data_IF_414479862571
#
_entry.id   IF_414479862571
#
_cell.length_a   1.000
_cell.length_b   1.000
_cell.length_c   1.000
_cell.angle_alpha   90.00
_cell.angle_beta   90.00
_cell.angle_gamma   90.00
#
_symmetry.space_group_name_H-M   'P 1'
#
loop_
_entity.id
_entity.type
_entity.pdbx_description
1 polymer ?
#
# COMPACT_ATOMS: atom_id res chain seq x y z
N UNK A 1 7.11 18.92 -2.17
CA UNK A 1 6.29 18.32 -1.30
C UNK A 1 6.49 19.74 -0.15
N UNK A 2 5.18 20.10 0.34
CA UNK A 2 5.19 21.14 1.01
C UNK A 2 5.65 20.85 2.61
N UNK A 3 6.80 20.96 3.45
CA UNK A 3 7.32 20.52 4.38
C UNK A 3 6.49 21.88 5.22
N UNK A 4 5.42 22.21 6.18
CA UNK A 4 5.18 22.89 6.85
C UNK A 4 4.72 22.83 7.91
N UNK A 5 4.85 22.58 8.84
CA UNK A 5 3.94 22.21 10.13
C UNK A 5 4.58 23.35 11.91
N UNK A 6 5.36 24.14 11.70
CA UNK A 6 6.16 24.47 13.05
C UNK A 6 6.41 26.64 12.44
N UNK A 7 6.33 27.04 11.28
CA UNK A 7 6.42 28.39 11.32
C UNK A 7 5.89 28.86 9.79
N UNK A 8 4.77 29.91 9.92
CA UNK A 8 4.49 30.70 9.41
C UNK A 8 4.51 30.74 7.66
N UNK A 9 5.94 30.41 7.49
CA UNK A 9 6.65 30.46 5.76
C UNK A 9 6.62 29.41 5.41
N UNK A 10 6.01 28.64 4.20
CA UNK A 10 5.84 27.71 3.62
C UNK A 10 7.16 27.93 2.57
N UNK A 11 8.42 26.91 2.69
CA UNK A 11 9.28 26.67 1.26
C UNK A 11 9.57 25.75 0.53
N UNK A 12 8.85 25.84 -0.59
CA UNK A 12 9.40 25.13 -2.15
C UNK A 12 10.29 24.52 -1.64
N UNK A 13 10.74 22.93 -0.92
CA UNK A 13 11.95 22.50 -1.18
C UNK A 13 11.74 20.80 -2.33
N UNK A 14 12.86 20.54 -2.53
CA UNK A 14 12.82 19.43 -3.16
C UNK A 14 12.83 18.03 -2.13
N UNK A 15 12.25 17.13 -2.36
CA UNK A 15 11.92 15.60 -1.78
C UNK A 15 12.89 14.82 -2.21
N UNK A 16 13.88 14.34 -1.72
CA UNK A 16 15.10 14.09 -2.17
C UNK A 16 14.95 12.67 -1.13
N UNK A 17 14.87 12.55 -0.10
CA UNK A 17 14.43 11.94 1.00
C UNK A 17 13.46 10.81 0.96
N UNK A 18 12.49 10.30 -0.02
CA UNK A 18 11.39 10.13 -0.14
C UNK A 18 11.78 8.51 -0.68
N UNK A 19 11.13 7.24 -0.24
CA UNK A 19 11.01 6.11 -0.96
C UNK A 19 10.36 6.32 -1.88
N UNK A 20 9.76 7.00 -2.94
CA UNK A 20 8.47 7.58 -3.60
C UNK A 20 10.11 7.47 -5.47
N UNK A 21 10.27 6.25 -5.43
CA UNK A 21 11.12 5.86 -6.54
C UNK A 21 10.74 6.35 -7.89
N UNK A 22 9.38 5.86 -7.86
CA UNK A 22 8.18 5.89 -9.65
C UNK A 22 7.60 7.23 -9.78
N UNK A 23 7.55 8.40 -8.78
CA UNK A 23 6.68 9.19 -8.95
C UNK A 23 5.04 9.58 -8.26
N UNK A 24 5.15 7.76 -8.14
CA UNK A 24 3.61 7.52 -7.94
C UNK A 24 2.73 8.41 -6.73
N UNK A 25 3.69 8.23 -5.76
CA UNK A 25 2.85 9.03 -4.39
C UNK A 25 2.52 10.77 -4.96
N UNK A 26 2.91 10.97 -5.97
CA UNK A 26 2.34 12.46 -6.48
C UNK A 26 0.71 12.06 -7.18
N UNK A 27 0.15 12.96 -7.33
CA UNK A 27 -0.92 12.81 -8.01
C UNK A 27 -0.73 12.86 -9.62
N UNK A 28 -0.91 11.53 -9.81
CA UNK A 28 -0.86 11.19 -11.40
C UNK A 28 -1.94 11.05 -11.76
N UNK A 29 -1.90 11.25 -13.16
CA UNK A 29 -3.30 11.24 -14.05
C UNK A 29 -3.99 9.86 -14.32
N UNK A 30 -3.35 8.41 -14.38
CA UNK A 30 -3.32 7.12 -14.38
C UNK A 30 -3.96 6.74 -12.82
N UNK A 31 -2.91 6.85 -11.81
CA UNK A 31 -3.33 6.54 -10.42
C UNK A 31 -4.61 7.00 -9.83
N UNK A 32 -4.51 8.22 -9.69
CA UNK A 32 -5.36 9.11 -8.95
C UNK A 32 -6.92 8.81 -9.19
N UNK A 33 -7.69 8.71 -10.14
CA UNK A 33 -8.59 8.94 -10.74
C UNK A 33 -9.35 6.88 -10.33
N UNK A 34 -8.49 6.38 -10.70
CA UNK A 34 -8.91 5.25 -10.16
C UNK A 34 -8.37 4.83 -8.76
N UNK A 35 -8.03 5.18 -8.15
CA UNK A 35 -7.95 5.18 -5.87
C UNK A 35 -9.54 6.05 -5.71
N UNK A 36 -9.72 6.77 -6.47
CA UNK A 36 -11.03 7.31 -6.26
C UNK A 36 -12.00 6.69 -6.53
N UNK A 37 -12.33 6.22 -7.76
CA UNK A 37 -13.71 5.07 -8.08
C UNK A 37 -13.18 4.85 -7.10
N UNK A 38 -12.30 3.21 -7.18
CA UNK A 38 -12.39 2.44 -5.58
C UNK A 38 -12.72 2.91 -4.26
N UNK A 39 -12.36 4.42 -3.90
CA UNK A 39 -12.94 4.00 -2.52
C UNK A 39 -14.43 4.53 -2.91
N UNK A 40 -14.90 5.29 -4.01
CA UNK A 40 -16.59 5.82 -3.96
C UNK A 40 -17.11 3.95 -3.73
N UNK A 41 -16.40 2.98 -4.69
CA UNK A 41 -17.59 1.97 -4.41
C UNK A 41 -17.06 0.92 -3.02
N UNK A 42 -16.28 1.33 -2.51
CA UNK A 42 -15.38 0.34 -1.67
C UNK A 42 -15.42 0.47 -0.02
N UNK A 43 -15.57 2.53 0.19
CA UNK A 43 -14.94 3.32 1.28
C UNK A 43 -13.52 2.78 1.51
N UNK A 44 -13.41 3.69 3.13
CA UNK A 44 -12.08 3.51 3.21
C UNK A 44 -11.53 2.63 3.96
N UNK A 45 -12.39 1.90 4.44
CA UNK A 45 -11.74 0.63 5.12
C UNK A 45 -13.05 -0.49 4.94
N UNK A 46 -12.46 -1.90 4.87
CA UNK A 46 -13.32 -2.39 5.12
C UNK A 46 -13.73 -3.20 6.57
N UNK A 47 -13.25 -2.78 7.93
CA UNK A 47 -13.04 -2.56 8.94
C UNK A 47 -13.00 -4.21 9.86
N UNK A 48 -12.78 -5.18 9.00
CA UNK A 48 -12.84 -6.91 9.34
C UNK A 48 -11.39 -7.53 8.79
N UNK A 49 -11.47 -8.48 9.99
CA UNK A 49 -10.08 -9.17 9.55
C UNK A 49 -10.22 -9.56 7.92
N UNK A 50 -9.39 -10.44 7.35
CA UNK A 50 -9.20 -11.49 6.24
C UNK A 50 -10.19 -12.49 6.20
N UNK A 51 -10.05 -13.23 7.35
CA UNK A 51 -10.68 -14.41 8.02
C UNK A 51 -12.22 -14.39 7.98
N UNK A 52 -12.59 -12.98 8.22
CA UNK A 52 -13.99 -13.11 8.65
C UNK A 52 -14.82 -12.28 7.71
N UNK A 53 -14.44 -11.99 7.05
CA UNK A 53 -15.55 -10.98 6.08
C UNK A 53 -14.63 -9.79 5.62
N UNK A 54 -13.50 -9.77 5.96
CA UNK A 54 -12.63 -8.42 5.11
C UNK A 54 -12.31 -8.67 3.85
N UNK A 55 -12.31 -9.71 3.44
CA UNK A 55 -11.52 -10.27 2.16
C UNK A 55 -12.45 -9.42 0.71
N UNK A 56 -12.01 -8.92 0.62
CA UNK A 56 -12.24 -8.03 -0.97
C UNK A 56 -12.01 -8.35 -2.51
N UNK A 57 -12.33 -8.55 -3.39
CA UNK A 57 -12.23 -8.88 -4.91
C UNK A 57 -10.64 -7.85 -4.67
N UNK A 58 -10.44 -7.05 -4.59
CA UNK A 58 -8.95 -6.06 -4.88
C UNK A 58 -7.97 -6.78 -3.90
N UNK A 59 -8.55 -7.24 -2.58
CA UNK A 59 -7.11 -8.27 -2.07
C UNK A 59 -6.95 -9.07 -2.96
N UNK A 60 -7.34 -10.23 -3.90
CA UNK A 60 -6.96 -11.22 -4.38
C UNK A 60 -6.39 -10.80 -5.99
N UNK A 61 -6.59 -9.73 -6.66
CA UNK A 61 -6.33 -9.16 -7.48
C UNK A 61 -4.65 -8.42 -7.51
N UNK A 62 -4.67 -7.88 -5.74
CA UNK A 62 -3.40 -6.99 -5.41
C UNK A 62 -2.74 -8.43 -4.93
N UNK A 63 -2.69 -9.53 -4.82
CA UNK A 63 -1.99 -10.68 -4.30
C UNK A 63 -1.63 -11.35 -5.78
N UNK A 64 -2.24 -11.36 -6.88
CA UNK A 64 -2.12 -11.70 -7.97
C UNK A 64 -0.87 -11.22 -8.88
N UNK A 65 -1.05 -9.63 -8.69
CA UNK A 65 -0.04 -8.57 -9.44
C UNK A 65 1.02 -8.80 -9.01
N UNK A 66 1.53 -8.76 -7.83
CA UNK A 66 2.60 -9.63 -7.14
C UNK A 66 3.17 -10.45 -7.60
N UNK A 67 2.37 -11.57 -7.41
CA UNK A 67 2.74 -12.73 -7.74
C UNK A 67 3.23 -13.10 -9.26
N UNK A 68 2.04 -12.74 -10.28
CA UNK A 68 2.79 -12.54 -11.63
C UNK A 68 3.84 -11.71 -11.74
N UNK A 69 4.62 -10.83 -11.79
CA UNK A 69 5.11 -9.76 -11.27
C UNK A 69 6.39 -10.51 -11.47
N UNK A 70 6.46 -11.05 -10.20
CA UNK A 70 7.74 -11.92 -9.66
C UNK A 70 7.99 -13.05 -9.84
N UNK A 71 6.85 -13.75 -10.95
CA UNK A 71 6.83 -14.74 -11.07
C UNK A 71 6.42 -16.11 -9.94
N UNK A 72 5.94 -15.87 -9.45
CA UNK A 72 5.86 -16.84 -8.47
C UNK A 72 4.70 -17.52 -8.29
N UNK A 73 3.81 -18.60 -7.88
CA UNK A 73 2.87 -19.34 -7.77
C UNK A 73 1.94 -18.63 -6.91
N UNK A 74 1.72 -17.97 -5.94
CA UNK A 74 1.20 -17.33 -5.19
C UNK A 74 1.69 -16.03 -4.00
N UNK A 75 1.23 -14.56 -3.81
CA UNK A 75 1.67 -13.89 -2.70
C UNK A 75 0.52 -13.76 -2.19
N UNK A 76 0.97 -13.53 -0.45
CA UNK A 76 0.19 -12.72 0.51
C UNK A 76 0.57 -11.24 1.02
N UNK A 77 -0.51 -10.61 0.94
CA UNK A 77 -0.70 -9.49 1.50
C UNK A 77 -0.58 -9.17 2.75
N UNK A 78 0.19 -8.68 3.36
CA UNK A 78 0.03 -8.21 4.59
C UNK A 78 0.33 -6.23 4.51
N UNK A 79 -0.41 -5.48 5.53
CA UNK A 79 -0.94 -4.07 5.73
C UNK A 79 0.55 -3.02 5.67
N UNK A 80 1.39 -3.99 5.86
CA UNK A 80 3.09 -3.02 6.26
C UNK A 80 3.95 -4.14 6.01
N UNK A 81 4.97 -3.66 5.18
CA UNK A 81 6.48 -4.32 5.18
C UNK A 81 6.91 -4.98 6.75
N UNK A 82 6.73 -4.34 7.61
CA UNK A 82 7.49 -4.42 8.86
C UNK A 82 6.65 -5.69 9.21
N UNK A 83 5.29 -6.00 9.33
CA UNK A 83 4.68 -6.88 9.55
C UNK A 83 4.66 -8.50 8.92
N UNK A 84 5.26 -8.46 7.64
CA UNK A 84 5.24 -9.07 6.62
C UNK A 84 6.79 -10.18 7.14
N UNK A 85 7.46 -9.42 7.59
CA UNK A 85 8.76 -10.01 7.94
C UNK A 85 8.43 -10.63 9.34
N UNK A 86 8.37 -9.86 10.37
CA UNK A 86 7.60 -10.54 11.83
C UNK A 86 7.07 -11.25 11.97
N UNK A 87 5.65 -11.80 10.82
CA UNK A 87 4.71 -12.75 11.18
C UNK A 87 5.55 -13.88 9.81
N UNK A 88 5.96 -13.55 8.98
CA UNK A 88 6.56 -14.89 8.25
C UNK A 88 7.82 -15.64 8.82
N UNK A 89 8.58 -14.94 9.69
CA UNK A 89 9.98 -15.11 9.97
C UNK A 89 9.60 -16.33 10.97
N UNK A 90 8.57 -15.68 12.03
CA UNK A 90 8.53 -16.91 13.03
C UNK A 90 7.56 -18.01 12.34
N UNK A 91 6.97 -18.10 11.79
CA UNK A 91 5.93 -19.18 11.01
C UNK A 91 6.83 -19.92 10.50
N UNK A 92 8.09 -19.72 9.49
CA UNK A 92 9.04 -20.21 9.19
C UNK A 92 10.50 -21.21 10.07
N UNK A 93 10.46 -20.49 10.91
CA UNK A 93 11.12 -20.72 12.01
C UNK A 93 10.74 -22.29 13.08
N UNK A 94 9.31 -21.92 13.33
CA UNK A 94 8.38 -23.26 13.93
C UNK A 94 9.18 -22.52 15.22
N UNK A 95 9.29 -21.96 16.18
CA UNK A 95 9.04 -21.13 17.19
C UNK A 95 7.85 -20.99 18.18
#
# INVERSE_FOLDING_TARGET
>A
MFLSWRTLNTTRCLNLGSYNYLGFAAADEYCTPRVIESLKKYSASTCSVRVDGGTTKFHNELEELPACFVGKLAAILFGMGYVTNSAIIPCLIGK
#
